data_IF_385458052413
#
_entry.id   IF_385458052413
#
_cell.length_a   1.000
_cell.length_b   1.000
_cell.length_c   1.000
_cell.angle_alpha   90.00
_cell.angle_beta   90.00
_cell.angle_gamma   90.00
#
_symmetry.space_group_name_H-M   'P 1'
#
loop_
_entity.id
_entity.type
_entity.pdbx_description
1 polymer ?
#
# COMPACT_ATOMS: atom_id res chain seq x y z
N UNK A 1 -13.72 -2.52 -6.63
CA UNK A 1 -12.08 -1.96 -6.08
C UNK A 1 -11.46 -3.08 -5.37
N UNK A 2 -10.39 -4.28 -5.71
CA UNK A 2 -9.71 -5.62 -5.48
C UNK A 2 -8.25 -4.73 -5.22
N UNK A 3 -8.60 -4.20 -3.66
CA UNK A 3 -6.89 -4.00 -2.33
C UNK A 3 -6.33 -5.58 -2.50
N UNK A 4 -5.20 -5.38 -2.33
CA UNK A 4 -4.25 -6.33 -2.01
C UNK A 4 -2.52 -5.44 -1.23
N UNK A 5 -2.44 -6.54 -1.05
CA UNK A 5 -0.91 -6.24 -0.25
C UNK A 5 0.15 -6.83 -0.70
N UNK A 6 0.88 -6.33 -1.26
CA UNK A 6 2.53 -6.69 -1.78
C UNK A 6 3.35 -6.46 -0.63
N UNK A 7 3.83 -7.74 -0.29
CA UNK A 7 5.05 -7.40 0.67
C UNK A 7 6.51 -7.95 0.12
N UNK A 8 8.06 -7.50 0.17
CA UNK A 8 8.97 -7.56 -0.91
C UNK A 8 10.00 -7.48 0.23
N UNK A 9 11.06 -8.46 0.34
CA UNK A 9 12.72 -8.16 0.88
C UNK A 9 13.07 -7.01 -0.09
N UNK A 10 13.58 -6.10 0.86
CA UNK A 10 14.46 -5.07 0.03
C UNK A 10 15.70 -5.66 -0.26
N UNK A 11 16.25 -4.65 -1.10
CA UNK A 11 17.81 -5.63 -1.86
C UNK A 11 18.32 -5.02 -0.49
N UNK A 12 18.01 -3.13 0.26
CA UNK A 12 18.87 -2.96 1.06
C UNK A 12 19.04 -3.35 2.33
N UNK A 13 18.08 -4.75 2.67
CA UNK A 13 17.31 -5.89 3.84
C UNK A 13 16.14 -4.50 4.07
N UNK A 14 15.87 -5.42 5.00
CA UNK A 14 14.43 -5.11 5.72
C UNK A 14 13.46 -5.59 4.88
N UNK A 15 11.84 -4.92 4.86
CA UNK A 15 11.13 -4.96 4.01
C UNK A 15 10.25 -3.90 4.14
N UNK A 16 9.62 -4.25 2.75
CA UNK A 16 8.48 -3.36 1.58
C UNK A 16 7.24 -3.50 1.82
N UNK A 17 6.20 -2.85 2.05
CA UNK A 17 5.00 -2.58 1.97
C UNK A 17 4.27 -2.03 0.98
N UNK A 18 3.04 -2.34 0.31
CA UNK A 18 2.43 -1.69 -0.62
C UNK A 18 1.36 -2.25 -0.62
N UNK A 19 0.41 -1.33 -0.92
CA UNK A 19 -0.85 -1.60 -1.21
C UNK A 19 -1.84 -1.13 -2.62
N UNK A 20 -1.98 -2.34 -3.35
CA UNK A 20 -2.64 -1.67 -4.92
C UNK A 20 -3.82 -2.79 -4.97
N UNK A 21 -4.17 -2.21 -6.21
CA UNK A 21 -5.05 -2.48 -7.00
C UNK A 21 -5.09 -3.75 -8.57
N UNK A 22 -6.23 -3.83 -8.72
CA UNK A 22 -5.98 -4.94 -10.13
C UNK A 22 -5.93 -4.30 -11.47
N UNK A 23 -6.18 -2.66 -11.54
CA UNK A 23 -6.38 -1.70 -12.29
C UNK A 23 -4.47 -1.08 -12.66
N UNK A 24 -3.74 -1.05 -11.52
CA UNK A 24 -2.42 -0.89 -11.32
C UNK A 24 -1.46 -1.95 -12.27
N UNK A 25 -1.19 -2.17 -13.27
CA UNK A 25 -0.69 -2.73 -14.50
C UNK A 25 0.79 -2.37 -14.58
N UNK A 26 1.19 -0.86 -14.46
CA UNK A 26 2.49 -0.19 -14.39
C UNK A 26 2.17 1.30 -14.91
N UNK A 27 2.68 2.07 -14.59
CA UNK A 27 4.15 2.02 -13.33
C UNK A 27 3.34 2.02 -11.88
N UNK A 28 4.20 1.13 -10.82
CA UNK A 28 3.43 0.94 -9.28
C UNK A 28 3.51 2.52 -8.81
N UNK A 29 2.11 2.61 -8.88
CA UNK A 29 1.45 3.41 -8.01
C UNK A 29 0.42 3.63 -7.19
N UNK A 30 0.79 2.60 -5.86
CA UNK A 30 -0.02 1.83 -4.62
C UNK A 30 -0.72 2.90 -4.22
N UNK A 31 -1.72 3.06 -4.05
CA UNK A 31 -2.72 4.05 -2.84
C UNK A 31 -1.47 3.88 -1.32
N UNK A 32 -0.79 3.35 -1.26
CA UNK A 32 0.53 3.03 0.18
C UNK A 32 1.47 2.48 -0.62
N UNK A 33 2.47 2.99 0.28
CA UNK A 33 3.89 2.20 0.33
C UNK A 33 4.77 2.93 1.73
N UNK A 34 5.33 2.04 2.15
CA UNK A 34 6.67 1.99 3.13
C UNK A 34 7.83 0.84 2.92
N UNK A 35 8.93 1.48 3.17
CA UNK A 35 10.15 0.59 3.38
C UNK A 35 10.67 0.69 4.22
N UNK A 36 11.73 -0.23 4.34
CA UNK A 36 12.38 -0.40 5.10
C UNK A 36 11.76 -0.74 6.47
N UNK A 37 11.18 -1.73 6.82
CA UNK A 37 10.90 -2.48 8.40
C UNK A 37 11.39 -3.43 8.75
N UNK A 38 12.23 -3.82 9.73
CA UNK A 38 12.93 -4.22 10.21
C UNK A 38 12.58 -6.02 10.18
N UNK A 39 11.32 -5.81 10.19
CA UNK A 39 10.97 -7.49 10.25
C UNK A 39 9.50 -7.90 9.08
N UNK A 40 9.38 -8.70 8.73
CA UNK A 40 8.48 -9.10 7.84
C UNK A 40 6.91 -8.94 9.46
N UNK A 41 7.13 -9.16 10.14
CA UNK A 41 6.05 -9.41 10.65
C UNK A 41 5.55 -7.62 11.16
N UNK A 42 6.54 -6.71 11.29
CA UNK A 42 6.14 -5.35 11.22
C UNK A 42 5.49 -4.64 10.08
N UNK A 43 6.12 -5.36 9.01
CA UNK A 43 5.61 -4.85 7.54
C UNK A 43 4.00 -5.57 7.57
N UNK A 44 3.88 -6.66 7.86
CA UNK A 44 2.17 -7.10 7.56
C UNK A 44 1.44 -6.50 8.29
N UNK A 45 1.71 -6.35 10.01
CA UNK A 45 0.60 -5.91 10.70
C UNK A 45 0.44 -4.39 10.15
N UNK A 46 1.50 -3.64 9.44
CA UNK A 46 1.21 -2.27 9.19
C UNK A 46 0.38 -2.22 8.06
N UNK A 47 0.72 -3.47 6.68
CA UNK A 47 0.00 -3.07 5.69
C UNK A 47 -1.33 -3.96 5.90
N UNK A 48 -1.87 -4.51 6.64
CA UNK A 48 -3.06 -4.92 7.44
C UNK A 48 -3.98 -3.85 7.91
N UNK A 49 -3.11 -2.94 8.44
CA UNK A 49 -3.67 -2.31 9.75
C UNK A 49 -4.18 -0.77 8.48
N UNK A 50 -3.12 -0.20 7.11
CA UNK A 50 -3.57 0.47 6.22
C UNK A 50 -4.93 -0.19 5.14
N UNK A 51 -4.68 -1.47 4.97
CA UNK A 51 -5.57 -2.04 4.00
C UNK A 51 -6.88 -1.65 4.59
N UNK A 52 -7.24 -2.30 6.06
CA UNK A 52 -8.56 -1.71 6.89
C UNK A 52 -8.85 -0.87 6.89
N UNK A 53 -7.87 0.63 6.78
CA UNK A 53 -8.28 1.88 6.95
C UNK A 53 -8.83 2.54 5.37
N UNK A 54 -7.99 1.76 4.44
CA UNK A 54 -8.50 2.02 2.71
C UNK A 54 -9.64 1.36 2.65
N UNK A 55 -9.82 0.22 2.91
CA UNK A 55 -11.09 -0.57 2.84
C UNK A 55 -12.23 0.16 3.51
N UNK A 56 -12.56 1.23 4.23
CA UNK A 56 -13.35 1.62 4.73
C UNK A 56 -13.56 2.66 4.72
N UNK A 57 -12.10 3.82 3.95
CA UNK A 57 -13.04 5.27 3.20
C UNK A 57 -13.28 4.71 1.47
N UNK A 58 -13.16 3.34 1.38
CA UNK A 58 -14.22 3.11 -0.29
C UNK A 58 -15.51 2.95 -0.08
N UNK A 59 -15.53 2.40 1.08
CA UNK A 59 -16.93 2.15 1.67
C UNK A 59 -17.75 3.73 2.10
N UNK A 60 -16.91 4.56 2.30
CA UNK A 60 -17.70 5.86 2.60
C UNK A 60 -17.80 6.91 1.09
N UNK A 61 -17.84 6.38 0.23
CA UNK A 61 -18.04 7.12 -1.07
C UNK A 61 -16.44 7.72 -1.74
N UNK A 62 -15.48 7.96 -1.19
CA UNK A 62 -14.28 8.08 -1.63
C UNK A 62 -13.39 7.25 -1.96
N UNK A 63 -12.80 7.25 -3.29
CA UNK A 63 -11.85 6.34 -3.56
C UNK A 63 -10.39 6.81 -2.71
N UNK A 64 -9.53 6.25 -2.78
CA UNK A 64 -8.47 6.51 -2.09
C UNK A 64 -7.76 7.15 -3.60
N UNK A 65 -6.93 7.93 -2.77
CA UNK A 65 -5.98 8.63 -3.69
C UNK A 65 -5.13 7.50 -3.93
N UNK A 66 -4.10 7.78 -5.34
CA UNK A 66 -2.75 7.27 -5.67
C UNK A 66 -1.65 8.31 -5.09
N UNK A 67 -0.45 6.66 -5.08
CA UNK A 67 0.75 8.22 -4.40
C UNK A 67 1.06 9.40 -5.05
N UNK A 68 1.27 9.19 -6.13
CA UNK A 68 1.58 9.63 -7.15
C UNK A 68 0.63 11.20 -7.17
N UNK A 69 -0.80 10.87 -6.94
CA UNK A 69 -1.81 12.03 -6.83
C UNK A 69 -1.68 12.60 -5.80
N UNK A 70 -1.32 12.18 -4.67
CA UNK A 70 -0.59 12.62 -3.45
C UNK A 70 0.61 13.80 -3.48
N UNK A 71 0.96 13.20 -4.09
CA UNK A 71 2.67 14.29 -4.41
C UNK A 71 2.66 15.57 -4.99
N UNK A 72 1.52 15.57 -5.68
CA UNK A 72 0.96 16.46 -6.77
C UNK A 72 -0.29 17.96 -6.02
N UNK A 73 -0.20 17.63 -4.99
CA UNK A 73 -1.18 18.64 -3.98
C UNK A 73 -0.83 19.47 -2.72
#
# INVERSE_FOLDING_TARGET
MNLRIHIHQAFTGGWCADIDDDHDRQPDDPFWCVDQWPTLQDALAAACAQLAALNASVQRTQPPSRVSGQLAA
#
